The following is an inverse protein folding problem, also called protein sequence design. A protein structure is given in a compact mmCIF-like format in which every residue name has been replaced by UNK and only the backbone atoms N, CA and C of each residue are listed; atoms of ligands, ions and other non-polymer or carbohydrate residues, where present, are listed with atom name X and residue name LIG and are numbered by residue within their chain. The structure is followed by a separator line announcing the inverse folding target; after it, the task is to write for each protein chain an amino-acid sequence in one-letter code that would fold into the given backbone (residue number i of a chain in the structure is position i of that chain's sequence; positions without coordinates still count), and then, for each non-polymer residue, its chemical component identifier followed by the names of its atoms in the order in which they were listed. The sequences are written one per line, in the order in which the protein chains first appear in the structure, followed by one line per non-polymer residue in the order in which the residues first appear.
data_IF_253500045712
#
_entry.id   IF_253500045712
#
_cell.length_a   1.000
_cell.length_b   1.000
_cell.length_c   1.000
_cell.angle_alpha   90.00
_cell.angle_beta   90.00
_cell.angle_gamma   90.00
#
_symmetry.space_group_name_H-M   'P 1'
#
loop_
_entity.id
_entity.type
_entity.pdbx_description
1 polymer ?
#
# COMPACT_ATOMS: atom_id res chain seq x y z
N UNK A 1 17.70 9.25 -18.29
CA UNK A 1 17.58 9.39 -16.84
C UNK A 1 16.71 10.06 -16.79
N UNK A 2 15.09 9.86 -16.42
CA UNK A 2 14.22 10.47 -16.21
C UNK A 2 14.09 10.35 -14.35
N UNK A 3 14.30 11.24 -13.54
CA UNK A 3 13.68 11.28 -12.63
C UNK A 3 12.62 11.44 -12.25
N UNK A 4 12.13 10.42 -12.00
CA UNK A 4 10.40 10.05 -11.63
C UNK A 4 10.82 10.40 -9.76
N UNK A 5 10.03 11.25 -9.46
CA UNK A 5 10.01 11.45 -7.95
C UNK A 5 9.19 10.27 -6.72
N UNK A 6 10.05 8.99 -6.79
CA UNK A 6 9.24 8.10 -6.33
C UNK A 6 9.38 8.29 -4.55
N UNK A 7 8.37 8.60 -3.97
CA UNK A 7 8.88 8.70 -2.47
C UNK A 7 8.73 7.38 -1.93
N UNK A 8 9.93 6.54 -1.01
CA UNK A 8 10.01 5.39 -0.38
C UNK A 8 10.13 5.65 0.95
N UNK A 9 9.32 5.56 1.81
CA UNK A 9 9.37 4.83 3.19
C UNK A 9 9.42 3.47 3.86
N UNK A 10 10.66 3.43 4.16
CA UNK A 10 10.90 1.92 4.89
C UNK A 10 11.17 2.31 6.22
N UNK A 11 10.31 1.23 6.81
CA UNK A 11 9.84 1.15 8.35
C UNK A 11 10.32 -0.25 9.00
N UNK A 12 10.83 -0.04 9.79
CA UNK A 12 11.29 -1.29 10.43
C UNK A 12 10.36 -1.55 11.81
N UNK A 13 9.62 -2.92 11.54
CA UNK A 13 8.94 -3.28 12.86
C UNK A 13 9.61 -4.53 13.14
N UNK A 14 9.31 -4.81 14.95
CA UNK A 14 9.83 -6.15 15.13
C UNK A 14 8.54 -7.22 15.03
N UNK A 15 8.12 -7.09 14.67
CA UNK A 15 6.62 -7.79 14.49
C UNK A 15 5.51 -7.05 13.63
N UNK A 16 5.07 -8.10 12.54
CA UNK A 16 3.33 -7.38 11.99
C UNK A 16 2.33 -8.63 12.50
N UNK A 17 1.20 -8.22 12.63
CA UNK A 17 0.04 -8.65 12.73
C UNK A 17 -0.85 -8.65 11.68
N UNK A 18 -2.06 -9.22 11.31
CA UNK A 18 -3.46 -9.25 10.23
C UNK A 18 -3.99 -7.94 11.05
N UNK A 19 -4.04 -8.46 12.87
CA UNK A 19 -4.41 -7.14 13.26
C UNK A 19 -4.62 -5.05 13.07
N UNK A 20 -3.60 -6.11 12.62
CA UNK A 20 -2.66 -4.18 11.30
C UNK A 20 -3.34 -3.54 10.53
N UNK A 21 -4.31 -4.47 9.60
CA UNK A 21 -4.70 -4.68 8.28
C UNK A 21 -5.66 -4.27 8.58
N UNK A 22 -6.89 -3.98 9.40
CA UNK A 22 -7.87 -3.29 9.62
C UNK A 22 -7.77 -1.72 10.24
N UNK A 23 -6.11 -1.58 11.06
CA UNK A 23 -6.48 -0.76 11.93
C UNK A 23 -6.00 0.66 10.11
N UNK A 24 -4.76 -0.20 9.16
CA UNK A 24 -5.17 0.46 8.28
C UNK A 24 -5.99 0.74 7.19
N UNK A 25 -7.26 -0.01 6.90
CA UNK A 25 -8.39 0.24 6.47
C UNK A 25 -9.07 1.25 6.90
N UNK A 26 -9.24 1.61 8.47
CA UNK A 26 -9.97 2.55 8.90
C UNK A 26 -9.03 3.80 9.00
N UNK A 27 -7.93 3.85 8.97
CA UNK A 27 -6.91 4.84 8.96
C UNK A 27 -6.79 5.56 6.92
N UNK A 28 -6.91 4.73 6.18
CA UNK A 28 -7.16 4.95 4.91
C UNK A 28 -8.88 5.48 4.67
N UNK A 29 -9.76 4.78 5.43
CA UNK A 29 -11.37 5.56 5.56
C UNK A 29 -10.93 6.82 5.71
N UNK A 30 -10.62 7.05 7.47
CA UNK A 30 -10.48 7.94 7.87
C UNK A 30 -9.56 9.41 6.55
N UNK A 31 -9.09 9.43 5.48
CA UNK A 31 -8.16 9.70 4.42
C UNK A 31 -9.45 10.16 3.61
N UNK A 32 -10.06 9.46 3.43
CA UNK A 32 -11.38 9.49 2.26
C UNK A 32 -10.97 8.97 1.23
N UNK A 33 -9.84 7.89 1.36
CA UNK A 33 -9.59 6.64 0.59
C UNK A 33 -9.79 5.13 0.74
N UNK A 34 -10.44 4.84 -0.04
CA UNK A 34 -10.96 3.46 0.20
C UNK A 34 -9.83 2.56 -0.63
N UNK A 35 -9.60 1.72 0.51
CA UNK A 35 -8.42 0.64 0.01
C UNK A 35 -9.24 -0.65 0.03
N UNK A 36 -8.23 -1.46 -1.24
CA UNK A 36 -9.08 -3.13 -1.57
C UNK A 36 -8.13 -3.87 -1.22
N UNK A 37 -7.63 -4.44 0.16
CA UNK A 37 -6.88 -5.45 0.39
C UNK A 37 -7.62 -6.97 0.38
N UNK A 38 -6.69 -7.81 -0.61
CA UNK A 38 -7.49 -9.54 -0.71
C UNK A 38 -7.78 -9.97 0.45
N UNK A 39 -8.37 -10.29 0.53
CA UNK A 39 -9.21 -11.10 1.55
C UNK A 39 -8.52 -12.24 2.35
N UNK A 40 -7.80 -13.05 1.43
CA UNK A 40 -7.07 -13.94 1.72
C UNK A 40 -5.25 -13.42 2.10
N UNK A 41 -5.24 -12.29 2.40
CA UNK A 41 -4.17 -11.69 2.34
C UNK A 41 -3.99 -11.64 3.67
N UNK A 42 -2.54 -12.52 4.11
CA UNK A 42 -1.86 -12.61 5.69
C UNK A 42 -0.62 -12.27 6.05
N UNK A 43 0.38 -11.42 6.77
CA UNK A 43 1.45 -11.68 7.22
C UNK A 43 2.01 -13.07 7.79
N UNK A 44 1.27 -13.75 7.93
CA UNK A 44 1.74 -15.01 8.98
C UNK A 44 2.54 -16.14 7.48
N UNK A 45 2.13 -15.85 5.92
CA UNK A 45 1.94 -16.99 5.07
C UNK A 45 2.38 -16.20 4.01
N UNK A 46 2.19 -14.74 3.67
CA UNK A 46 2.60 -14.28 1.99
C UNK A 46 4.09 -13.33 2.71
N UNK A 47 5.11 -13.69 1.59
CA UNK A 47 5.97 -12.57 1.48
C UNK A 47 6.36 -12.10 0.04
N UNK A 48 6.63 -11.17 -0.33
CA UNK A 48 6.91 -10.52 -1.31
C UNK A 48 6.06 -9.06 -1.31
N UNK A 49 6.36 -8.72 -2.84
CA UNK A 49 4.90 -7.35 -2.92
C UNK A 49 3.67 -8.17 -2.72
N UNK A 50 2.82 -6.67 -1.82
CA UNK A 50 1.43 -6.81 -1.81
C UNK A 50 0.78 -5.51 -2.78
N UNK A 51 0.24 -5.29 -3.82
CA UNK A 51 -0.42 -4.77 -4.29
C UNK A 51 -1.84 -4.68 -3.87
N UNK A 52 -2.24 -3.52 -3.70
CA UNK A 52 -3.80 -2.95 -3.68
C UNK A 52 -3.81 -1.56 -4.16
N UNK A 53 -5.44 -1.94 -4.48
CA UNK A 53 -5.93 -1.03 -5.10
C UNK A 53 -6.37 0.19 -4.08
N UNK A 54 -6.23 1.68 -4.46
CA UNK A 54 -6.79 2.86 -4.17
C UNK A 54 -7.68 3.99 -4.71
N UNK A 55 -8.61 4.16 -4.26
CA UNK A 55 -9.73 4.99 -5.38
C UNK A 55 -9.98 6.45 -4.18
N UNK A 56 -10.17 7.48 -4.46
CA UNK A 56 -10.22 8.57 -3.62
C UNK A 56 -11.70 9.08 -4.13
N UNK A 57 -12.84 9.08 -2.74
CA UNK A 57 -13.85 9.28 -3.06
C UNK A 57 -13.90 11.05 -3.37
N UNK A 58 -13.28 11.93 -2.37
CA UNK A 58 -13.83 13.59 -2.35
C UNK A 58 -11.94 13.75 -2.47
N UNK A 59 -11.15 13.67 -3.37
CA UNK A 59 -10.30 14.34 -3.42
C UNK A 59 -10.22 15.22 -3.64
N UNK A 60 -9.18 16.18 -3.10
CA UNK A 60 -8.53 17.62 -3.35
C UNK A 60 -7.83 17.79 -4.12
N UNK A 61 -7.30 17.43 -4.74
CA UNK A 61 -6.40 17.13 -6.04
C UNK A 61 -6.94 16.71 -6.98
N UNK A 62 -7.34 17.63 -8.05
CA UNK A 62 -7.79 17.50 -9.36
C UNK A 62 -7.17 16.19 -10.04
N UNK A 63 -6.31 16.16 -10.17
CA UNK A 63 -5.55 15.03 -10.20
C UNK A 63 -5.78 13.53 -10.30
N UNK A 64 -6.61 13.47 -8.81
CA UNK A 64 -6.91 11.76 -8.38
C UNK A 64 -8.29 11.47 -8.36
N UNK A 65 -9.02 12.34 -9.52
CA UNK A 65 -10.51 12.29 -9.30
C UNK A 65 -10.77 11.39 -10.86
N UNK A 66 -11.70 10.54 -10.17
CA UNK A 66 -12.53 9.24 -11.21
C UNK A 66 -10.79 8.59 -11.86
N UNK A 67 -10.29 8.14 -11.01
CA UNK A 67 -8.76 7.36 -11.03
C UNK A 67 -8.87 6.56 -10.16
N UNK A 68 -8.55 5.03 -10.09
CA UNK A 68 -7.74 3.81 -9.17
C UNK A 68 -6.76 3.69 -9.59
N UNK A 69 -6.14 4.49 -8.50
CA UNK A 69 -4.45 4.12 -8.00
C UNK A 69 -3.74 2.40 -7.52
N UNK A 70 -2.83 2.53 -7.80
CA UNK A 70 -2.17 0.88 -7.42
C UNK A 70 -1.13 1.48 -6.92
N UNK A 71 -1.21 0.59 -5.55
CA UNK A 71 0.38 0.86 -4.49
C UNK A 71 0.37 -0.67 -4.22
N UNK A 72 1.69 -0.48 -3.14
CA UNK A 72 1.70 -1.79 -2.74
C UNK A 72 2.81 -1.94 -1.47
N UNK A 73 2.78 -3.27 -0.78
CA UNK A 73 3.77 -3.40 0.23
C UNK A 73 4.62 -4.19 -0.28
N UNK A 74 5.71 -4.24 0.09
CA UNK A 74 6.87 -5.33 0.33
C UNK A 74 6.82 -6.22 1.29
N UNK A 75 6.82 -7.73 1.34
CA UNK A 75 6.95 -8.39 3.24
C UNK A 75 8.42 -9.18 2.40
N UNK A 76 9.43 -8.59 3.13
CA UNK A 76 10.17 -9.62 3.76
C UNK A 76 10.77 -9.90 5.00
N UNK A 77 10.76 -11.40 4.92
CA UNK A 77 11.66 -11.84 6.21
C UNK A 77 12.71 -11.95 5.86
N UNK A 78 13.70 -11.42 6.13
CA UNK A 78 15.30 -11.46 5.79
C UNK A 78 15.13 -10.92 7.22
N UNK A 79 16.83 -10.73 7.59
CA UNK A 79 16.94 -10.12 9.42
C UNK A 79 16.81 -8.65 8.89
N UNK A 80 15.43 -8.63 9.11
CA UNK A 80 14.94 -7.15 9.23
C UNK A 80 15.11 -6.17 7.98
N UNK A 81 13.65 -6.35 7.22
CA UNK A 81 14.20 -5.61 6.10
C UNK A 81 12.61 -5.28 5.01
N UNK A 82 11.91 -4.29 4.87
CA UNK A 82 10.34 -4.61 4.39
C UNK A 82 10.77 -3.38 3.32
N UNK A 83 10.05 -3.27 2.34
CA UNK A 83 9.87 -2.36 1.03
C UNK A 83 8.54 -2.06 0.64
N UNK A 84 8.08 -1.04 -0.09
CA UNK A 84 6.52 -0.75 -0.82
C UNK A 84 7.00 -0.30 -1.94
N UNK A 85 6.44 -0.94 -3.32
CA UNK A 85 6.69 -0.13 -4.79
C UNK A 85 5.25 0.18 -4.73
N UNK A 86 5.05 1.30 -5.16
CA UNK A 86 3.95 2.12 -5.97
C UNK A 86 4.08 1.93 -7.41
N UNK A 87 2.72 0.92 -8.33
CA UNK A 87 3.16 1.51 -9.96
C UNK A 87 1.96 1.94 -10.24
N UNK A 88 2.82 3.26 -10.86
CA UNK A 88 1.65 4.13 -11.70
C UNK A 88 1.67 3.33 -13.37
N UNK A 89 1.02 2.64 -13.72
CA UNK A 89 0.69 2.24 -14.85
C UNK A 89 1.06 0.83 -15.44
N UNK A 90 0.32 0.22 -15.61
CA UNK A 90 0.78 -1.10 -16.86
C UNK A 90 -0.10 -0.69 -17.86
N UNK A 91 0.20 -0.55 -19.46
CA UNK A 91 -0.91 -0.53 -20.44
C UNK A 91 -1.47 -1.40 -20.13
#
# INVERSE_FOLDING_TARGET
MWGENMLELCIYLKSVSDDGIKKWEERFLDAKMKVNIHPDFSFSNQFGFLPFKIHFDEPTIGLLRDKDWSSGFESSIMPSQWKLHEFEKWM
#
